data_IF_074660812204
#
_entry.id   IF_074660812204
#
_cell.length_a   1.000
_cell.length_b   1.000
_cell.length_c   1.000
_cell.angle_alpha   90.00
_cell.angle_beta   90.00
_cell.angle_gamma   90.00
#
_symmetry.space_group_name_H-M   'P 1'
#
loop_
_entity.id
_entity.type
_entity.pdbx_description
1 polymer ?
#
# COMPACT_ATOMS: atom_id res chain seq x y z
N UNK A 1 22.50 10.62 22.26
CA UNK A 1 21.60 10.30 21.13
C UNK A 1 21.91 8.29 21.10
N UNK A 2 20.87 7.70 21.58
CA UNK A 2 21.06 6.36 21.36
C UNK A 2 20.20 6.26 19.59
N UNK A 3 20.82 5.28 18.94
CA UNK A 3 20.46 4.96 17.85
C UNK A 3 19.37 3.85 18.18
N UNK A 4 18.07 4.20 18.10
CA UNK A 4 17.12 3.27 18.83
C UNK A 4 16.45 2.92 17.36
N UNK A 5 17.08 1.64 16.76
CA UNK A 5 16.08 0.32 15.83
C UNK A 5 16.52 0.89 14.01
N UNK A 6 17.45 0.84 13.64
CA UNK A 6 17.92 0.35 12.30
C UNK A 6 17.99 -1.37 12.65
N UNK A 7 16.44 -1.97 12.81
CA UNK A 7 16.49 -2.88 12.34
C UNK A 7 14.73 -3.44 12.04
N UNK A 8 14.25 -3.26 11.82
CA UNK A 8 12.99 -3.42 11.32
C UNK A 8 13.41 -3.68 9.89
N UNK A 9 13.30 -4.89 9.24
CA UNK A 9 13.63 -5.33 7.49
C UNK A 9 12.82 -3.85 7.21
N UNK A 10 13.32 -3.33 6.38
CA UNK A 10 13.06 -1.95 5.90
C UNK A 10 12.16 -2.75 4.16
N UNK A 11 11.03 -3.39 5.24
CA UNK A 11 10.70 -4.30 3.75
C UNK A 11 9.13 -3.14 2.43
N UNK A 12 9.96 -1.40 3.07
CA UNK A 12 9.65 -0.70 2.06
C UNK A 12 10.35 -0.42 0.92
N UNK A 13 11.96 -0.84 1.24
CA UNK A 13 12.57 -0.71 -0.09
C UNK A 13 12.25 -2.13 -0.93
N UNK A 14 11.84 -2.86 -0.93
CA UNK A 14 11.24 -4.11 -1.73
C UNK A 14 10.66 -3.62 -2.88
N UNK A 15 9.67 -2.48 -2.49
CA UNK A 15 8.48 -2.25 -3.09
C UNK A 15 9.03 -0.91 -3.75
N UNK A 16 9.68 0.15 -3.21
CA UNK A 16 9.92 1.61 -3.43
C UNK A 16 10.95 1.80 -4.43
N UNK A 17 11.17 2.59 -5.27
CA UNK A 17 12.25 3.30 -5.54
C UNK A 17 13.13 4.47 -5.23
N UNK A 18 11.88 5.10 -3.54
CA UNK A 18 12.37 6.18 -3.22
C UNK A 18 11.86 5.73 -1.82
N UNK A 19 12.69 4.71 -1.18
CA UNK A 19 12.09 4.00 0.12
C UNK A 19 12.31 4.89 0.97
N UNK A 20 13.40 5.56 1.65
CA UNK A 20 12.90 6.65 2.38
C UNK A 20 12.11 7.87 2.76
N UNK A 21 11.48 8.46 1.33
CA UNK A 21 10.99 9.07 1.32
C UNK A 21 9.10 8.49 1.66
N UNK A 22 8.86 7.84 1.35
CA UNK A 22 7.91 6.81 1.83
C UNK A 22 7.94 6.49 3.30
N UNK A 23 8.89 5.94 3.77
CA UNK A 23 9.19 6.05 5.21
C UNK A 23 8.95 6.63 6.22
N UNK A 24 9.23 8.34 5.38
CA UNK A 24 9.22 9.40 6.50
C UNK A 24 7.92 9.94 6.23
N UNK A 25 7.25 9.23 5.20
CA UNK A 25 5.89 9.60 5.19
C UNK A 25 4.79 9.12 5.78
N UNK A 26 4.91 7.58 6.08
CA UNK A 26 4.46 6.81 6.77
C UNK A 26 4.85 6.72 8.71
N UNK A 27 5.88 6.95 8.68
CA UNK A 27 6.69 6.92 10.66
C UNK A 27 5.54 9.06 10.89
N UNK A 28 5.63 9.75 9.49
CA UNK A 28 4.89 10.93 10.24
C UNK A 28 3.47 11.29 10.39
N UNK A 29 2.86 10.17 9.64
CA UNK A 29 1.34 10.08 9.43
C UNK A 29 1.05 8.85 10.35
N UNK A 30 1.58 7.97 11.15
CA UNK A 30 1.50 7.16 11.77
C UNK A 30 0.92 5.57 11.44
N UNK A 31 0.87 5.48 9.82
CA UNK A 31 0.46 4.69 9.09
C UNK A 31 1.34 3.81 8.86
N UNK A 32 2.60 3.20 9.39
CA UNK A 32 3.31 2.44 8.50
C UNK A 32 2.63 0.87 9.01
N UNK A 33 2.35 0.52 9.51
CA UNK A 33 1.55 -0.44 9.96
C UNK A 33 0.03 -0.88 9.10
N UNK A 34 -0.40 0.23 8.72
CA UNK A 34 -1.51 0.00 7.65
C UNK A 34 -0.86 -0.22 6.63
N UNK A 35 -0.25 0.24 5.67
CA UNK A 35 0.25 0.07 4.71
C UNK A 35 1.15 -1.65 4.43
N UNK A 36 1.72 -1.64 5.57
CA UNK A 36 2.34 -3.43 5.87
C UNK A 36 0.94 -4.10 5.96
N UNK A 37 -0.38 -3.91 6.53
CA UNK A 37 -0.96 -4.82 6.92
C UNK A 37 -2.14 -4.59 5.30
N UNK A 38 -1.94 -3.03 4.43
CA UNK A 38 -2.85 -3.22 3.17
C UNK A 38 -1.82 -4.10 1.77
N UNK A 39 -0.40 -4.38 2.15
CA UNK A 39 0.08 -5.03 1.26
C UNK A 39 -0.01 -6.83 2.13
N UNK A 40 0.03 -7.12 3.16
CA UNK A 40 -0.77 -8.29 2.93
C UNK A 40 -1.76 -8.65 3.21
N UNK A 41 -2.78 -7.99 2.67
CA UNK A 41 -4.37 -8.27 2.29
C UNK A 41 -4.20 -8.18 0.94
N UNK A 42 -3.60 -7.30 0.18
CA UNK A 42 -3.23 -7.51 -1.16
C UNK A 42 -2.66 -8.66 -1.66
N UNK A 43 -1.92 -9.15 -0.88
CA UNK A 43 -0.98 -10.27 -1.19
C UNK A 43 -1.51 -11.97 -1.17
N UNK A 44 -3.07 -11.85 0.04
CA UNK A 44 -3.66 -12.72 0.14
C UNK A 44 -4.76 -12.32 -0.64
N UNK A 45 -5.62 -11.32 -0.84
CA UNK A 45 -6.60 -11.12 -2.18
C UNK A 45 -6.37 -11.70 -3.13
N UNK A 46 -5.26 -11.14 -3.82
CA UNK A 46 -5.08 -11.33 -5.53
C UNK A 46 -4.71 -12.15 -5.77
N UNK A 47 -5.22 -12.67 -6.80
CA UNK A 47 -4.54 -13.66 -8.19
C UNK A 47 -2.95 -13.21 -8.22
N UNK A 48 -1.74 -14.50 -8.65
CA UNK A 48 -0.55 -14.40 -8.53
C UNK A 48 -0.71 -12.59 -8.78
N UNK A 49 0.55 -11.73 -8.26
CA UNK A 49 1.19 -10.42 -8.04
C UNK A 49 2.29 -10.33 -8.95
N UNK A 50 2.54 -9.80 -10.14
CA UNK A 50 3.60 -9.99 -11.12
C UNK A 50 4.66 -8.47 -10.22
N UNK A 51 3.95 -8.13 -9.90
CA UNK A 51 4.67 -6.11 -9.29
C UNK A 51 3.67 -6.00 -8.12
N UNK A 52 4.15 -5.47 -7.30
CA UNK A 52 3.98 -4.27 -6.24
C UNK A 52 4.88 -3.27 -6.35
N UNK A 53 4.28 -2.05 -6.16
CA UNK A 53 4.82 -1.04 -6.10
C UNK A 53 4.27 -0.45 -5.24
N UNK A 54 5.22 0.33 -4.51
CA UNK A 54 4.92 1.50 -3.36
C UNK A 54 5.41 3.01 -3.64
N UNK A 55 4.63 3.92 -3.91
CA UNK A 55 5.41 5.58 -3.85
C UNK A 55 4.56 6.18 -3.06
N UNK A 56 4.99 8.03 -3.45
CA UNK A 56 4.34 8.85 -3.00
C UNK A 56 3.43 9.33 -4.13
N UNK A 57 1.95 9.93 -3.78
CA UNK A 57 1.33 9.96 -4.74
C UNK A 57 0.54 11.14 -4.83
N UNK A 58 0.70 12.52 -5.31
CA UNK A 58 -0.71 13.17 -4.82
C UNK A 58 -2.04 13.16 -5.74
N UNK A 59 -3.01 13.30 -5.27
CA UNK A 59 -4.52 12.83 -5.46
C UNK A 59 -4.76 14.85 -6.50
N UNK A 60 -5.31 14.44 -7.42
CA UNK A 60 -4.84 15.51 -8.54
C UNK A 60 -6.14 15.98 -8.10
N UNK A 61 -7.21 15.67 -7.79
CA UNK A 61 -8.27 16.00 -6.96
C UNK A 61 -8.41 16.70 -5.92
N UNK A 62 -7.51 16.13 -5.23
CA UNK A 62 -7.70 16.76 -3.52
C UNK A 62 -6.04 17.79 -3.16
N UNK A 63 -5.42 17.27 -3.84
CA UNK A 63 -4.03 18.06 -4.03
C UNK A 63 -3.29 17.20 -2.92
N UNK A 64 -3.84 15.80 -1.94
CA UNK A 64 -3.25 15.49 -0.75
C UNK A 64 -2.35 13.96 -1.31
N UNK A 65 -1.22 14.60 -0.60
CA UNK A 65 -0.30 13.35 -0.52
C UNK A 65 -0.46 12.27 0.00
N UNK A 66 -0.65 11.02 -0.74
CA UNK A 66 -1.02 9.99 -0.11
C UNK A 66 -0.07 8.67 -0.67
N UNK A 67 0.50 7.19 0.28
CA UNK A 67 0.54 6.36 0.12
C UNK A 67 0.07 5.54 -1.03
N UNK A 68 0.76 5.12 -2.02
CA UNK A 68 0.22 4.58 -3.47
C UNK A 68 0.42 3.03 -3.10
N UNK A 69 -0.31 2.71 -3.03
CA UNK A 69 0.28 0.76 -3.36
C UNK A 69 -0.49 0.50 -4.94
N UNK A 70 0.25 -0.03 -5.52
CA UNK A 70 0.10 -0.34 -6.77
C UNK A 70 0.47 -1.72 -7.42
N UNK A 71 -0.59 -2.55 -7.90
CA UNK A 71 -0.48 -3.65 -8.20
C UNK A 71 -0.34 -4.16 -9.40
N UNK A 72 0.43 -5.04 -10.16
CA UNK A 72 0.34 -5.66 -11.71
C UNK A 72 -0.25 -6.82 -11.31
N UNK A 73 -1.24 -7.43 -11.61
CA UNK A 73 -1.88 -8.77 -10.95
C UNK A 73 -2.18 -9.74 -12.82
N UNK A 74 -1.62 -10.62 -12.98
CA UNK A 74 -1.71 -11.89 -13.69
C UNK A 74 -3.28 -12.53 -14.13
N UNK A 75 -3.90 -12.03 -14.27
CA UNK A 75 -5.35 -12.67 -14.05
C UNK A 75 -6.42 -12.13 -15.27
N UNK A 76 -7.28 -12.58 -15.73
CA UNK A 76 -8.14 -11.63 -16.30
C UNK A 76 -9.12 -10.30 -15.18
N UNK A 77 -9.74 -9.90 -15.94
CA UNK A 77 -10.36 -8.50 -15.74
C UNK A 77 -11.51 -8.61 -14.42
N UNK A 78 -12.56 -9.50 -15.03
CA UNK A 78 -13.44 -9.89 -13.99
C UNK A 78 -12.56 -10.44 -12.43
N UNK A 79 -12.17 -11.63 -12.43
CA UNK A 79 -11.14 -11.93 -11.46
C UNK A 79 -10.39 -10.99 -10.46
N UNK A 80 -9.61 -10.30 -11.28
CA UNK A 80 -9.03 -9.18 -10.45
C UNK A 80 -10.12 -7.87 -9.67
N UNK A 81 -11.42 -8.00 -10.48
CA UNK A 81 -12.29 -6.90 -9.85
C UNK A 81 -13.01 -8.01 -8.70
N UNK A 82 -13.37 -9.12 -8.72
CA UNK A 82 -13.53 -9.67 -7.69
C UNK A 82 -12.46 -10.08 -6.40
N UNK A 83 -11.63 -9.95 -6.50
CA UNK A 83 -10.71 -9.75 -5.57
C UNK A 83 -10.54 -8.15 -5.35
N UNK A 84 -10.54 -7.15 -5.99
CA UNK A 84 -10.43 -5.88 -5.27
C UNK A 84 -11.61 -6.06 -4.36
N UNK A 85 -12.88 -6.51 -4.72
CA UNK A 85 -14.04 -6.09 -3.99
C UNK A 85 -13.58 -6.71 -2.78
N UNK A 86 -12.95 -8.01 -2.29
CA UNK A 86 -13.14 -8.83 -1.08
C UNK A 86 -12.07 -7.85 -0.67
N UNK A 87 -10.57 -7.75 -1.12
CA UNK A 87 -9.97 -6.40 -0.97
C UNK A 87 -10.15 -4.86 0.02
N UNK A 88 -10.92 -4.68 -0.56
CA UNK A 88 -11.68 -3.21 0.05
C UNK A 88 -12.56 -3.76 1.23
N UNK A 89 -13.33 -4.70 1.39
CA UNK A 89 -14.45 -5.07 2.16
C UNK A 89 -13.57 -6.04 3.55
N UNK A 90 -12.78 -6.27 3.14
CA UNK A 90 -11.69 -6.64 4.34
C UNK A 90 -10.71 -5.28 4.94
N UNK A 91 -9.99 -4.63 4.00
CA UNK A 91 -9.57 -3.15 4.60
C UNK A 91 -10.04 -1.80 4.88
N UNK A 92 -11.68 -1.85 4.67
CA UNK A 92 -12.37 -1.13 5.42
C UNK A 92 -12.24 -1.39 6.52
N UNK A 93 -12.31 -2.11 7.12
CA UNK A 93 -12.77 -3.13 8.34
C UNK A 93 -11.01 -2.90 9.27
N UNK A 94 -10.26 -3.06 9.01
CA UNK A 94 -8.93 -2.87 8.94
C UNK A 94 -8.49 -1.54 9.71
N UNK A 95 -8.20 -0.63 8.76
CA UNK A 95 -8.25 0.73 9.14
C UNK A 95 -8.96 1.65 9.17
N UNK A 96 -9.09 2.65 9.98
CA UNK A 96 -9.76 3.62 10.35
C UNK A 96 -9.47 4.63 9.98
N UNK A 97 -10.50 6.02 10.17
CA UNK A 97 -10.46 7.44 9.17
C UNK A 97 -9.66 8.06 10.73
N UNK A 98 -9.63 8.83 10.54
CA UNK A 98 -8.37 9.04 8.85
C UNK A 98 -7.42 8.54 8.34
N UNK A 99 -6.65 7.90 8.88
CA UNK A 99 -5.14 6.98 8.74
C UNK A 99 -5.92 6.26 6.79
N UNK A 100 -6.94 5.90 6.91
CA UNK A 100 -7.05 5.21 5.97
C UNK A 100 -7.18 5.75 3.89
N UNK A 101 -7.53 7.21 4.59
CA UNK A 101 -7.34 7.73 3.72
C UNK A 101 -5.89 8.72 2.93
N UNK A 102 -5.13 8.46 3.86
CA UNK A 102 -3.68 8.63 3.53
C UNK A 102 -3.06 6.95 2.52
N UNK A 103 -3.69 6.42 2.31
CA UNK A 103 -3.43 4.96 1.60
C UNK A 103 -4.31 5.28 0.62
N UNK A 104 -3.44 5.20 -0.65
CA UNK A 104 -4.16 5.15 -2.09
C UNK A 104 -4.09 3.44 -2.71
N UNK A 105 -5.02 2.80 -3.19
CA UNK A 105 -4.56 1.49 -3.89
C UNK A 105 -5.06 1.32 -4.99
N UNK A 106 -4.50 0.67 -6.14
CA UNK A 106 -4.68 0.65 -7.28
C UNK A 106 -4.12 -0.25 -8.15
N UNK A 107 -4.54 -1.12 -9.28
CA UNK A 107 -3.95 -2.22 -9.95
C UNK A 107 -3.85 -1.86 -11.09
N UNK A 108 -4.11 -3.07 -12.40
CA UNK A 108 -3.98 -3.02 -13.82
C UNK A 108 -3.72 -4.85 -13.50
N UNK A 109 -4.56 -5.55 -14.51
CA UNK A 109 -4.07 -6.79 -14.76
C UNK A 109 -3.69 -6.86 -16.58
N UNK A 110 -2.40 -7.74 -16.73
CA UNK A 110 -1.41 -8.13 -17.45
C UNK A 110 -1.66 -9.44 -18.00
#
# INVERSE_FOLDING_TARGET
MQTVRANVEDWIAAYSEEPDKVREFCVRHGILDYVHTAIELAQSSFPPIEKLTLSLWTDPLEGTEKVRIFLEVRSGFDEAMAADWQFLLQWTQTAPLPERYLISFSYITV
#
